data_IF_240275161049
#
_entry.id   IF_240275161049
#
_cell.length_a   1.000
_cell.length_b   1.000
_cell.length_c   1.000
_cell.angle_alpha   90.00
_cell.angle_beta   90.00
_cell.angle_gamma   90.00
#
_symmetry.space_group_name_H-M   'P 1'
#
loop_
_entity.id
_entity.type
_entity.pdbx_description
1 polymer ?
#
# COMPACT_ATOMS: atom_id res chain seq x y z
N UNK A 1 -12.74 -6.17 -4.00
CA UNK A 1 -12.84 -5.44 -3.65
C UNK A 1 -12.11 -5.27 -2.28
N UNK A 2 -11.10 -4.85 -2.07
CA UNK A 2 -10.02 -4.44 -1.23
C UNK A 2 -10.94 -3.63 0.04
N UNK A 3 -11.13 -4.71 1.46
CA UNK A 3 -11.85 -3.99 2.34
C UNK A 3 -10.67 -4.11 3.56
N UNK A 4 -9.82 -3.41 3.92
CA UNK A 4 -8.74 -3.19 5.12
C UNK A 4 -9.79 -3.09 6.65
N UNK A 5 -9.28 -4.24 7.17
CA UNK A 5 -10.07 -4.29 8.93
C UNK A 5 -9.41 -3.60 9.76
N UNK A 6 -7.85 -2.98 9.74
CA UNK A 6 -7.64 -2.10 10.46
C UNK A 6 -6.46 -0.74 9.91
N UNK A 7 -6.53 0.26 9.72
CA UNK A 7 -5.63 1.25 9.15
C UNK A 7 -5.20 2.05 10.22
N UNK A 8 -3.80 2.99 10.15
CA UNK A 8 -3.23 3.86 10.50
C UNK A 8 -2.79 4.65 9.50
N UNK A 9 -2.71 5.78 10.04
CA UNK A 9 -1.75 6.82 8.98
C UNK A 9 -0.99 7.81 9.40
N UNK A 10 0.19 8.28 8.63
CA UNK A 10 1.59 9.17 9.27
C UNK A 10 1.27 10.40 8.09
N UNK A 11 2.05 11.65 9.03
CA UNK A 11 1.85 12.58 8.40
C UNK A 11 0.25 13.20 7.99
N UNK A 12 -0.57 13.44 9.05
CA UNK A 12 -1.78 13.75 8.48
C UNK A 12 -1.77 15.49 8.73
N UNK A 13 -2.83 15.97 7.77
CA UNK A 13 -2.83 17.23 7.56
C UNK A 13 -1.89 18.03 6.97
N UNK A 14 -0.99 17.28 6.62
CA UNK A 14 0.02 17.93 5.32
C UNK A 14 -0.33 19.48 4.56
N UNK A 15 -1.74 19.21 3.91
CA UNK A 15 -2.31 19.80 3.16
C UNK A 15 -3.31 20.68 3.50
N UNK A 16 -3.09 22.07 3.75
CA UNK A 16 -4.32 23.20 4.29
C UNK A 16 -5.79 22.99 3.34
N UNK A 17 -5.44 22.75 2.20
CA UNK A 17 -6.55 22.54 1.37
C UNK A 17 -7.35 21.17 2.10
N UNK A 18 -6.89 20.29 2.39
CA UNK A 18 -7.56 18.86 2.71
C UNK A 18 -7.04 18.20 3.97
N UNK A 19 -7.91 18.57 4.92
CA UNK A 19 -7.87 18.12 6.51
C UNK A 19 -7.46 16.91 6.33
N UNK A 20 -7.98 16.23 5.93
CA UNK A 20 -7.69 14.54 5.69
C UNK A 20 -6.32 14.05 5.38
N UNK A 21 -5.56 14.77 4.56
CA UNK A 21 -4.60 14.76 3.44
C UNK A 21 -3.39 13.93 4.72
N UNK A 22 -2.82 12.88 4.11
CA UNK A 22 -1.81 11.65 4.89
C UNK A 22 -0.80 11.58 4.61
N UNK A 23 0.59 11.57 4.69
CA UNK A 23 1.37 11.25 3.61
C UNK A 23 1.85 10.08 3.89
N UNK A 24 1.19 8.89 4.65
CA UNK A 24 1.32 7.44 4.36
C UNK A 24 -0.16 6.62 5.42
N UNK A 25 -0.79 5.97 5.14
CA UNK A 25 -1.86 5.27 5.22
C UNK A 25 -1.12 3.73 5.19
N UNK A 26 -1.32 3.01 6.38
CA UNK A 26 -0.40 1.55 6.38
C UNK A 26 -2.23 0.91 6.95
N UNK A 27 -2.36 -0.42 6.02
CA UNK A 27 -3.76 -1.04 6.51
C UNK A 27 -3.66 -3.13 6.27
N UNK A 28 -4.58 -3.25 7.25
CA UNK A 28 -4.20 -4.89 7.50
C UNK A 28 -5.45 -5.31 6.96
N UNK A 29 -5.40 -6.46 6.52
CA UNK A 29 -6.88 -7.13 5.79
C UNK A 29 -5.97 -8.56 5.97
N UNK A 30 -7.62 -9.56 5.87
CA UNK A 30 -7.72 -11.07 6.21
C UNK A 30 -7.81 -11.11 4.97
N UNK A 31 -7.20 -12.77 4.50
CA UNK A 31 -8.00 -13.64 3.62
C UNK A 31 -8.16 -15.09 3.70
N UNK A 32 -9.07 -15.70 3.28
CA UNK A 32 -9.08 -17.44 3.73
C UNK A 32 -7.55 -17.98 3.09
N UNK A 33 -7.81 -19.17 3.13
CA UNK A 33 -6.61 -19.79 2.80
C UNK A 33 -6.35 -19.60 1.23
N UNK A 34 -5.07 -19.53 1.15
CA UNK A 34 -4.56 -19.73 -0.27
C UNK A 34 -3.37 -18.98 -0.76
N UNK A 35 -2.51 -19.67 -1.72
CA UNK A 35 -1.11 -19.23 -2.26
C UNK A 35 -0.55 -17.35 -1.85
N UNK A 36 0.40 -17.41 -1.45
CA UNK A 36 0.47 -15.65 -0.80
C UNK A 36 0.68 -15.10 -2.19
N UNK A 37 1.47 -15.46 -3.12
CA UNK A 37 1.61 -14.78 -4.27
C UNK A 37 0.28 -14.67 -5.28
N UNK A 38 -0.39 -15.39 -5.27
CA UNK A 38 -1.89 -15.39 -5.76
C UNK A 38 -3.23 -14.21 -4.82
N UNK A 39 -2.75 -14.47 -3.87
CA UNK A 39 -2.84 -13.68 -2.73
C UNK A 39 -2.83 -12.21 -3.32
N UNK A 40 -1.48 -11.86 -2.74
CA UNK A 40 -0.95 -10.44 -3.35
C UNK A 40 -0.69 -9.92 -4.44
N UNK A 41 -1.18 -10.49 -5.36
CA UNK A 41 -1.45 -10.53 -7.11
C UNK A 41 -3.02 -10.03 -7.33
N UNK A 42 -3.68 -10.55 -6.75
CA UNK A 42 -5.02 -10.35 -6.37
C UNK A 42 -5.47 -9.00 -6.11
N UNK A 43 -4.99 -8.80 -4.56
CA UNK A 43 -4.84 -7.34 -4.15
C UNK A 43 -4.25 -6.01 -4.52
N UNK A 44 -3.52 -6.35 -5.02
CA UNK A 44 -2.49 -5.17 -6.03
C UNK A 44 -3.39 -4.78 -6.94
N UNK A 45 -3.99 -5.52 -7.83
CA UNK A 45 -5.19 -5.16 -8.73
C UNK A 45 -6.04 -4.22 -8.04
N UNK A 46 -6.62 -4.25 -6.97
CA UNK A 46 -7.55 -3.11 -6.57
C UNK A 46 -7.14 -1.78 -6.66
N UNK A 47 -5.57 -1.77 -6.91
CA UNK A 47 -5.40 0.05 -6.89
C UNK A 47 -5.74 0.39 -8.50
N UNK A 48 -6.02 -0.56 -9.25
CA UNK A 48 -6.28 0.42 -10.38
C UNK A 48 -7.92 0.96 -10.21
N UNK A 49 -8.77 0.03 -9.72
CA UNK A 49 -9.83 0.58 -9.04
C UNK A 49 -10.06 1.59 -8.25
N UNK A 50 -9.24 1.97 -7.54
CA UNK A 50 -8.80 3.00 -6.29
C UNK A 50 -8.75 4.39 -7.02
N UNK A 51 -8.46 4.33 -8.59
CA UNK A 51 -8.47 5.22 -9.64
C UNK A 51 -9.26 5.29 -10.43
N UNK A 52 -10.07 4.87 -10.10
CA UNK A 52 -11.44 4.84 -11.32
C UNK A 52 -12.39 5.59 -11.04
N UNK A 53 -13.04 6.39 -11.89
CA UNK A 53 -13.24 7.66 -11.94
C UNK A 53 -12.86 8.94 -12.36
N UNK A 54 -11.56 9.20 -12.60
CA UNK A 54 -10.99 10.10 -12.81
C UNK A 54 -11.25 10.55 -14.39
N UNK A 55 -10.95 11.91 -15.31
CA UNK A 55 -11.26 11.82 -16.67
C UNK A 55 -10.12 11.56 -17.02
N UNK A 56 -9.10 11.61 -16.58
CA UNK A 56 -7.66 10.96 -16.81
C UNK A 56 -7.06 10.00 -16.18
N UNK A 57 -7.08 8.71 -16.13
CA UNK A 57 -6.53 7.80 -15.49
C UNK A 57 -4.78 7.45 -15.14
N UNK A 58 -4.34 7.83 -14.10
CA UNK A 58 -3.13 7.44 -13.92
C UNK A 58 -2.36 5.98 -14.58
N UNK A 59 -1.38 6.17 -14.80
CA UNK A 59 -0.11 4.68 -15.04
C UNK A 59 -0.15 3.98 -13.84
N UNK A 60 -0.79 2.94 -13.91
CA UNK A 60 0.17 2.21 -13.03
C UNK A 60 0.96 0.72 -13.17
N UNK A 61 2.32 0.61 -12.68
CA UNK A 61 3.03 -0.39 -13.19
C UNK A 61 3.44 -1.18 -11.94
N UNK A 62 3.46 -2.50 -11.87
CA UNK A 62 3.56 -3.42 -10.93
C UNK A 62 4.90 -4.15 -10.96
N UNK A 63 5.63 -4.11 -9.73
CA UNK A 63 6.76 -4.67 -9.73
C UNK A 63 6.80 -6.51 -9.92
N UNK A 64 7.78 -7.09 -10.31
CA UNK A 64 7.99 -8.34 -9.55
C UNK A 64 8.06 -8.59 -8.39
N UNK A 65 7.56 -10.01 -8.26
CA UNK A 65 7.18 -10.57 -6.63
C UNK A 65 8.98 -10.56 -5.92
N UNK A 66 8.36 -10.00 -4.81
CA UNK A 66 9.95 -9.84 -3.59
C UNK A 66 9.23 -11.12 -2.69
N UNK A 67 10.18 -12.17 -2.67
CA UNK A 67 10.00 -13.24 -1.61
C UNK A 67 10.72 -13.16 -0.44
N UNK A 68 10.97 -13.68 0.96
CA UNK A 68 11.65 -12.62 1.53
C UNK A 68 10.29 -13.77 3.19
N UNK A 69 11.51 -13.85 4.25
CA UNK A 69 10.37 -14.26 5.56
C UNK A 69 10.30 -13.17 6.40
N UNK A 70 9.34 -13.23 7.07
CA UNK A 70 8.84 -12.47 8.58
C UNK A 70 8.73 -13.50 9.38
N UNK A 71 9.90 -13.39 10.50
CA UNK A 71 9.84 -14.36 11.54
C UNK A 71 9.85 -15.79 11.08
N UNK A 72 10.18 -16.28 9.96
CA UNK A 72 10.33 -17.66 9.90
C UNK A 72 8.72 -17.91 9.21
N UNK A 73 7.93 -17.02 8.98
CA UNK A 73 6.76 -16.86 7.60
C UNK A 73 7.15 -16.68 6.40
N UNK A 74 6.85 -17.73 5.97
CA UNK A 74 6.84 -16.76 4.34
C UNK A 74 6.41 -15.54 4.09
N UNK A 75 6.56 -14.50 3.16
CA UNK A 75 5.91 -13.17 2.53
C UNK A 75 6.52 -13.28 0.94
N UNK A 76 5.42 -12.42 0.53
CA UNK A 76 5.94 -12.31 -1.05
C UNK A 76 5.36 -10.54 -0.50
N UNK A 77 6.08 -9.59 -1.54
CA UNK A 77 5.66 -8.52 -1.81
C UNK A 77 5.48 -8.05 -3.24
N UNK A 78 4.51 -7.21 -3.77
CA UNK A 78 4.20 -6.48 -4.69
C UNK A 78 4.07 -5.27 -4.55
N UNK A 79 4.79 -4.49 -5.51
CA UNK A 79 4.49 -3.07 -5.18
C UNK A 79 4.30 -2.23 -6.30
N UNK A 80 2.62 -1.51 -6.48
CA UNK A 80 2.16 -0.73 -7.39
C UNK A 80 2.61 0.60 -7.05
N UNK A 81 3.19 1.11 -8.56
CA UNK A 81 3.74 2.61 -8.66
C UNK A 81 2.53 3.13 -9.65
N UNK A 82 1.77 4.25 -9.05
CA UNK A 82 1.55 4.81 -9.62
C UNK A 82 1.71 6.58 -10.20
N UNK A 83 1.56 6.87 -11.23
CA UNK A 83 2.22 8.11 -11.57
C UNK A 83 0.96 8.88 -12.50
N UNK A 84 1.16 10.21 -12.92
CA UNK A 84 0.53 10.80 -13.24
C UNK A 84 -1.64 10.63 -12.88
N UNK A 85 -1.07 11.28 -11.58
CA UNK A 85 -2.36 11.51 -10.88
C UNK A 85 -2.58 12.98 -11.37
N UNK A 86 -3.86 12.83 -11.71
CA UNK A 86 -4.49 14.19 -12.08
C UNK A 86 -4.38 15.10 -10.59
N UNK A 87 -3.82 16.40 -10.82
CA UNK A 87 -3.84 17.56 -9.27
C UNK A 87 -5.57 17.50 -9.57
N UNK A 88 -6.03 17.40 -8.14
CA UNK A 88 -7.68 18.01 -7.43
C UNK A 88 -7.28 19.21 -6.89
N UNK A 89 -6.32 19.35 -6.19
CA UNK A 89 -5.90 20.64 -5.46
C UNK A 89 -4.98 20.76 -5.59
N UNK A 90 -4.03 21.91 -5.00
CA UNK A 90 -2.76 22.51 -5.07
C UNK A 90 -1.30 21.67 -4.23
N UNK A 91 -1.70 20.51 -3.47
CA UNK A 91 -1.24 19.37 -2.55
C UNK A 91 -1.35 18.20 -3.14
N UNK A 92 -2.69 18.14 -4.09
CA UNK A 92 -2.40 16.45 -4.57
C UNK A 92 -1.35 16.01 -4.77
N UNK A 93 -0.67 14.87 -4.36
CA UNK A 93 0.63 14.15 -4.57
C UNK A 93 -0.19 13.49 -6.30
N UNK A 94 0.81 13.72 -7.42
CA UNK A 94 1.28 13.76 -8.64
C UNK A 94 1.45 12.10 -8.75
N UNK A 95 1.86 11.74 -7.83
CA UNK A 95 2.38 10.19 -7.84
C UNK A 95 2.07 9.10 -6.34
N UNK A 96 1.98 8.13 -6.12
CA UNK A 96 1.49 6.93 -5.05
C UNK A 96 2.14 6.06 -4.92
N UNK A 97 2.48 5.47 -4.14
CA UNK A 97 3.37 3.93 -3.82
C UNK A 97 2.56 3.09 -3.44
N UNK A 98 2.11 1.85 -3.94
CA UNK A 98 1.38 0.89 -3.18
C UNK A 98 2.22 -0.40 -2.92
N UNK A 99 2.30 -1.03 -1.17
CA UNK A 99 3.07 -2.10 -0.89
C UNK A 99 2.03 -3.17 -0.81
N UNK A 100 1.90 -3.98 -0.98
CA UNK A 100 1.27 -5.32 -0.89
C UNK A 100 1.92 -6.24 -0.17
N UNK A 101 1.57 -6.79 0.77
CA UNK A 101 2.82 -7.54 1.46
C UNK A 101 1.82 -8.73 2.12
N UNK A 102 1.80 -9.62 1.60
CA UNK A 102 1.39 -11.09 1.94
C UNK A 102 1.64 -12.56 2.61
N UNK A 103 1.81 -12.77 3.37
CA UNK A 103 1.95 -13.41 4.75
C UNK A 103 1.11 -14.75 5.43
N UNK A 104 1.73 -15.49 5.62
CA UNK A 104 0.56 -16.52 7.02
C UNK A 104 0.16 -15.62 7.98
N UNK A 105 -1.18 -15.85 8.34
CA UNK A 105 -1.49 -15.54 9.52
C UNK A 105 -1.61 -16.06 10.47
N UNK A 106 -1.73 -15.49 12.04
CA UNK A 106 -2.06 -16.36 13.05
C UNK A 106 -2.89 -16.21 14.68
N UNK A 107 -3.93 -15.95 13.14
CA UNK A 107 -5.19 -16.03 14.79
C UNK A 107 -6.70 -16.11 13.73
N UNK A 108 -7.11 -15.36 12.75
CA UNK A 108 -8.60 -15.40 12.15
C UNK A 108 -8.64 -15.60 11.02
N UNK A 109 -7.47 -15.65 10.02
CA UNK A 109 -7.19 -16.00 8.59
C UNK A 109 -5.73 -16.34 8.30
N UNK A 110 -6.00 -17.10 7.50
CA UNK A 110 -5.22 -17.80 7.07
C UNK A 110 -3.58 -16.95 6.50
N UNK A 111 -4.04 -16.06 5.57
CA UNK A 111 -3.43 -15.09 5.39
C UNK A 111 -3.67 -13.72 5.31
N UNK A 112 -2.73 -13.10 6.06
CA UNK A 112 -2.95 -11.62 5.94
C UNK A 112 -2.05 -10.74 5.07
N UNK A 113 -2.64 -10.07 4.58
CA UNK A 113 -2.16 -8.66 3.57
C UNK A 113 -1.45 -7.14 4.17
N UNK A 114 -0.89 -7.14 4.70
CA UNK A 114 -0.14 -5.82 5.35
C UNK A 114 -0.48 -5.05 3.77
N UNK A 115 -1.21 -3.92 3.59
CA UNK A 115 -1.29 -2.61 2.64
C UNK A 115 -0.58 -1.15 2.99
N UNK A 116 0.30 -0.74 2.27
CA UNK A 116 1.12 0.33 2.63
C UNK A 116 1.06 1.37 1.53
N UNK A 117 0.52 2.44 1.77
CA UNK A 117 0.37 3.41 0.72
C UNK A 117 1.15 4.77 0.63
N UNK A 118 1.37 5.48 0.11
CA UNK A 118 2.45 6.60 0.74
C UNK A 118 2.12 7.23 -1.09
N UNK A 119 2.16 8.64 -0.24
CA UNK A 119 1.92 10.08 -1.48
C UNK A 119 3.51 10.03 -1.93
N UNK A 120 3.91 10.49 -3.18
CA UNK A 120 4.94 10.88 -3.85
C UNK A 120 5.00 12.33 -4.51
N UNK A 121 6.08 13.07 -4.72
CA UNK A 121 6.07 14.37 -5.28
C UNK A 121 5.50 15.18 -4.45
N UNK A 122 5.63 15.14 -3.17
CA UNK A 122 4.73 16.23 -2.03
C UNK A 122 5.46 16.25 -1.22
N UNK A 123 5.83 17.89 0.09
CA UNK A 123 6.54 18.05 0.34
C UNK A 123 6.41 17.30 1.71
N UNK A 124 7.68 16.80 2.27
CA UNK A 124 7.69 15.94 3.28
C UNK A 124 7.35 14.34 3.24
N UNK A 125 7.09 14.01 1.58
CA UNK A 125 7.12 12.24 1.55
C UNK A 125 8.16 11.47 2.35
N UNK A 126 7.61 10.24 2.51
CA UNK A 126 8.43 9.23 2.83
C UNK A 126 9.75 8.81 1.75
N UNK A 127 10.96 8.82 2.16
CA UNK A 127 12.21 8.59 1.19
C UNK A 127 11.64 6.98 1.21
N UNK A 128 12.25 6.30 0.09
CA UNK A 128 12.62 4.45 0.00
C UNK A 128 12.71 4.04 0.77
N UNK A 129 14.07 4.19 1.83
CA UNK A 129 14.33 3.52 2.94
C UNK A 129 13.40 3.36 3.78
N UNK A 130 12.85 4.79 4.12
CA UNK A 130 12.41 4.65 5.06
C UNK A 130 10.65 3.90 5.06
N UNK A 131 10.46 3.95 3.73
CA UNK A 131 9.28 2.87 3.28
C UNK A 131 9.56 1.33 3.49
N UNK A 132 10.89 1.20 2.97
CA UNK A 132 11.23 -0.27 3.03
C UNK A 132 11.57 -0.56 4.49
N UNK A 133 12.25 0.06 5.61
CA UNK A 133 12.36 -0.02 6.88
C UNK A 133 10.78 -0.38 7.42
N UNK A 134 9.83 0.31 6.85
CA UNK A 134 8.72 -0.02 7.20
C UNK A 134 7.69 -0.98 7.05
N UNK A 135 7.83 -1.37 5.82
CA UNK A 135 8.14 -2.88 5.48
C UNK A 135 8.52 -3.97 6.37
N UNK A 136 9.71 -3.65 6.04
CA UNK A 136 10.67 -4.67 7.43
C UNK A 136 10.14 -4.54 8.77
N UNK A 137 9.73 -3.43 9.15
CA UNK A 137 9.44 -3.37 10.33
C UNK A 137 7.84 -3.95 10.94
N UNK A 138 7.22 -4.60 9.83
CA UNK A 138 6.17 -6.01 9.83
C UNK A 138 6.39 -7.02 10.55
N UNK A 139 7.99 -7.54 10.56
CA UNK A 139 8.78 -8.52 11.46
C UNK A 139 8.13 -7.73 13.13
N UNK A 140 7.26 -8.64 13.71
CA UNK A 140 6.65 -8.53 14.64
C UNK A 140 7.55 -7.97 16.09
N UNK A 141 6.96 -7.23 16.48
CA UNK A 141 7.13 -7.33 18.13
C UNK A 141 6.78 -8.64 18.86
#
# INVERSE_FOLDING_TARGET
>A
MLVIGSASSLGKGYCAAEDTSTLASVGITGRSAGDLLTVAAHEVRAVEWMYSGWEQWPTVEYSDPVHFDIDGNPAVRITALVSDIPPVHECAPPAARWDFVATTGLASAEVVVFVVQTDRGVAGQLDDDSIDGLVESLRRS
#
